data_IF_422303214040
#
_entry.id   IF_422303214040
#
_cell.length_a   1.000
_cell.length_b   1.000
_cell.length_c   1.000
_cell.angle_alpha   90.00
_cell.angle_beta   90.00
_cell.angle_gamma   90.00
#
_symmetry.space_group_name_H-M   'P 1'
#
loop_
_entity.id
_entity.type
_entity.pdbx_description
1 polymer ?
#
# COMPACT_ATOMS: atom_id res chain seq x y z
N UNK A 1 2.16 -11.33 17.03
CA UNK A 1 1.77 -11.74 15.29
C UNK A 1 1.31 -10.83 14.85
N UNK A 2 0.84 -10.60 13.94
CA UNK A 2 0.15 -9.83 13.41
C UNK A 2 -1.40 -10.90 12.93
N UNK A 3 -2.66 -10.16 13.09
CA UNK A 3 -3.93 -11.08 12.35
C UNK A 3 -4.56 -10.41 11.41
N UNK A 4 -3.81 -9.40 11.08
CA UNK A 4 -4.78 -8.44 10.04
C UNK A 4 -3.71 -7.94 9.11
N UNK A 5 -4.02 -7.97 7.57
CA UNK A 5 -2.89 -7.11 6.89
C UNK A 5 -4.14 -6.59 5.88
N UNK A 6 -3.40 -4.75 6.23
CA UNK A 6 -4.46 -3.88 5.38
C UNK A 6 -3.54 -3.94 3.28
N UNK A 7 -4.49 -3.75 2.78
CA UNK A 7 -3.89 -4.34 1.33
C UNK A 7 -5.04 -3.51 0.43
N UNK A 8 -4.42 -2.67 -0.53
CA UNK A 8 -4.93 -1.80 -1.36
C UNK A 8 -4.66 -2.56 -2.87
N UNK A 9 -5.42 -2.02 -4.08
CA UNK A 9 -5.52 -2.64 -5.36
C UNK A 9 -3.98 -2.65 -5.58
N UNK A 10 -3.12 -3.11 -6.35
CA UNK A 10 -1.82 -3.39 -7.16
C UNK A 10 -0.57 -3.17 -5.67
N UNK A 11 -0.93 -3.44 -4.42
CA UNK A 11 -0.17 -3.65 -3.56
C UNK A 11 -0.09 -5.10 -3.27
N UNK A 12 1.24 -5.97 -2.59
CA UNK A 12 1.32 -7.25 -2.95
C UNK A 12 2.00 -7.81 -1.66
N UNK A 13 1.53 -8.51 -1.15
CA UNK A 13 2.51 -9.29 0.34
C UNK A 13 2.73 -10.73 0.11
N UNK A 14 3.86 -11.23 0.37
CA UNK A 14 3.95 -12.86 0.87
C UNK A 14 3.74 -12.92 1.71
N UNK A 15 3.05 -13.66 2.27
CA UNK A 15 2.41 -14.33 3.46
C UNK A 15 2.82 -16.03 3.84
N UNK A 16 3.78 -16.86 5.29
CA UNK A 16 3.24 -18.00 5.46
C UNK A 16 2.34 -17.98 6.89
N UNK A 17 1.49 -18.99 6.69
CA UNK A 17 0.04 -19.06 7.59
C UNK A 17 0.49 -20.48 8.30
N UNK A 18 1.00 -20.65 9.49
CA UNK A 18 1.21 -21.79 9.97
C UNK A 18 -0.15 -22.30 10.61
N UNK A 19 -0.92 -23.38 10.16
CA UNK A 19 -1.46 -24.34 10.13
C UNK A 19 -1.15 -25.14 11.29
N UNK A 20 0.38 -26.19 11.72
CA UNK A 20 0.44 -26.61 12.30
C UNK A 20 -0.24 -26.67 13.92
N UNK A 21 -1.13 -26.10 14.66
CA UNK A 21 -1.65 -26.31 16.14
C UNK A 21 -3.22 -25.99 15.72
N UNK A 22 -3.55 -26.06 14.31
CA UNK A 22 -4.90 -26.08 14.08
C UNK A 22 -5.21 -27.83 14.26
N UNK A 23 -6.38 -27.81 14.97
CA UNK A 23 -6.89 -29.29 14.97
C UNK A 23 -7.07 -29.78 13.34
N UNK A 24 -6.99 -31.08 13.00
CA UNK A 24 -7.76 -31.86 11.76
C UNK A 24 -8.96 -31.28 11.82
N UNK A 25 -10.01 -31.35 10.70
CA UNK A 25 -11.36 -30.92 10.87
C UNK A 25 -11.60 -29.49 10.96
N UNK A 26 -10.99 -28.66 11.73
CA UNK A 26 -10.79 -27.01 11.33
C UNK A 26 -11.30 -26.41 9.91
N UNK A 27 -12.31 -25.64 9.89
CA UNK A 27 -12.28 -24.47 9.15
C UNK A 27 -12.10 -23.40 8.94
N UNK A 28 -11.54 -22.47 8.41
CA UNK A 28 -10.67 -21.25 8.57
C UNK A 28 -11.28 -20.40 7.54
N UNK A 29 -11.60 -19.47 8.05
CA UNK A 29 -12.31 -18.85 6.81
C UNK A 29 -11.32 -17.12 6.95
N UNK A 30 -10.56 -16.74 5.53
CA UNK A 30 -9.91 -15.94 5.09
C UNK A 30 -11.27 -14.49 5.47
N UNK A 31 -11.04 -13.68 5.89
CA UNK A 31 -12.32 -11.83 5.68
C UNK A 31 -11.73 -11.17 5.72
N UNK A 32 -12.42 -10.75 4.60
CA UNK A 32 -12.18 -9.16 4.46
C UNK A 32 -13.20 -8.02 5.73
N UNK A 33 -12.16 -7.83 6.48
CA UNK A 33 -12.81 -6.89 7.26
C UNK A 33 -13.37 -4.95 7.15
N UNK A 34 -13.22 -4.80 5.61
CA UNK A 34 -14.03 -3.69 4.98
C UNK A 34 -15.11 -4.47 4.54
N UNK A 35 -15.43 -5.58 4.52
CA UNK A 35 -16.42 -5.81 3.35
C UNK A 35 -17.49 -6.22 4.08
N UNK A 36 -19.06 -5.95 3.16
CA UNK A 36 -20.01 -6.64 4.25
C UNK A 36 -20.75 -7.35 2.91
N UNK A 37 -21.84 -7.97 3.91
CA UNK A 37 -22.45 -8.81 3.03
C UNK A 37 -21.73 -10.03 2.38
N UNK A 38 -21.56 -10.40 0.93
CA UNK A 38 -20.98 -11.40 0.31
C UNK A 38 -19.81 -10.99 0.21
N UNK A 39 -19.21 -9.80 0.45
CA UNK A 39 -17.89 -9.31 0.45
C UNK A 39 -17.27 -9.53 1.78
N UNK A 40 -17.63 -10.07 2.43
CA UNK A 40 -17.06 -10.55 3.93
C UNK A 40 -16.19 -11.57 4.10
N UNK A 41 -16.54 -12.64 3.36
CA UNK A 41 -15.51 -13.97 2.76
C UNK A 41 -14.84 -13.92 1.90
N UNK A 42 -13.54 -14.48 2.20
CA UNK A 42 -13.04 -14.37 0.55
C UNK A 42 -12.39 -16.15 -0.17
N UNK A 43 -11.89 -16.72 1.55
CA UNK A 43 -11.91 -17.76 0.96
C UNK A 43 -11.96 -19.13 1.99
N UNK A 44 -11.58 -19.99 2.28
CA UNK A 44 -11.91 -20.85 3.46
C UNK A 44 -10.97 -22.10 3.35
N UNK A 45 -9.50 -22.24 4.19
CA UNK A 45 -8.58 -23.51 4.17
C UNK A 45 -9.44 -24.63 5.17
N UNK A 46 -9.66 -25.89 4.46
CA UNK A 46 -10.13 -26.90 4.96
C UNK A 46 -8.84 -28.08 5.84
N UNK A 47 -8.70 -27.67 7.58
CA UNK A 47 -7.37 -28.06 7.40
C UNK A 47 -7.74 -29.90 7.84
N UNK A 48 -7.17 -30.56 6.69
CA UNK A 48 -7.44 -31.91 6.31
C UNK A 48 -6.38 -32.86 7.21
N UNK A 49 -5.59 -32.75 7.63
CA UNK A 49 -4.04 -33.54 7.79
C UNK A 49 -3.00 -32.84 8.67
N UNK A 50 -2.16 -33.78 9.37
CA UNK A 50 -1.03 -32.91 9.72
C UNK A 50 -0.09 -33.93 8.58
N UNK A 51 1.04 -32.46 8.44
CA UNK A 51 2.30 -34.01 7.67
C UNK A 51 3.62 -33.62 8.29
N UNK A 52 4.30 -33.83 8.25
CA UNK A 52 6.16 -33.31 8.97
C UNK A 52 6.84 -32.01 8.03
N UNK A 53 7.19 -30.76 8.81
CA UNK A 53 7.53 -29.76 8.17
C UNK A 53 8.51 -29.05 8.49
N UNK A 54 9.30 -29.04 7.48
CA UNK A 54 11.04 -28.58 7.30
C UNK A 54 11.16 -27.29 7.16
N UNK A 55 9.89 -26.60 6.91
CA UNK A 55 10.40 -25.16 6.05
C UNK A 55 10.21 -24.62 7.22
N UNK A 56 11.24 -23.26 6.86
CA UNK A 56 12.10 -22.46 8.32
C UNK A 56 11.37 -20.58 7.72
N UNK A 57 10.88 -19.89 8.22
CA UNK A 57 10.67 -18.73 7.84
C UNK A 57 12.21 -18.06 8.79
N UNK A 58 13.00 -17.53 7.96
CA UNK A 58 14.64 -17.34 8.65
C UNK A 58 14.50 -15.81 9.18
N UNK A 59 15.12 -15.69 10.49
CA UNK A 59 15.01 -14.13 11.03
C UNK A 59 15.99 -13.27 10.02
N UNK A 60 16.52 -13.24 8.51
CA UNK A 60 16.65 -12.71 7.87
C UNK A 60 16.18 -12.66 6.53
N UNK A 61 15.56 -11.93 5.92
CA UNK A 61 14.69 -12.27 4.55
C UNK A 61 15.39 -12.38 3.62
N UNK A 62 16.01 -11.29 3.50
CA UNK A 62 17.15 -10.26 2.44
C UNK A 62 17.87 -9.34 3.15
N UNK A 63 18.79 -8.61 2.44
CA UNK A 63 19.62 -7.65 2.76
C UNK A 63 18.38 -6.57 1.95
N UNK A 64 18.41 -5.38 2.70
CA UNK A 64 17.40 -4.24 2.65
C UNK A 64 18.58 -2.97 2.57
N UNK A 65 18.61 -2.25 1.45
CA UNK A 65 19.27 -0.97 1.95
C UNK A 65 18.11 -0.27 1.83
N UNK A 66 18.70 0.43 3.34
CA UNK A 66 17.54 1.94 3.82
C UNK A 66 17.98 3.49 2.96
N UNK A 67 17.60 3.66 1.77
CA UNK A 67 17.14 4.89 1.55
C UNK A 67 17.38 6.08 2.57
N UNK A 68 18.02 6.93 2.64
CA UNK A 68 18.43 7.89 3.68
C UNK A 68 17.91 9.45 3.41
N UNK A 69 16.47 10.05 3.96
CA UNK A 69 16.23 11.06 3.59
C UNK A 69 17.23 12.45 3.06
N UNK A 70 18.22 12.80 4.23
CA UNK A 70 19.34 13.46 4.25
C UNK A 70 19.79 13.46 3.22
N UNK A 71 19.61 12.21 2.70
CA UNK A 71 20.57 12.47 1.19
C UNK A 71 19.60 12.82 0.08
N UNK A 72 18.66 13.33 0.02
CA UNK A 72 17.65 13.64 -1.13
C UNK A 72 17.86 15.29 -0.93
N UNK A 73 18.17 15.80 -1.89
CA UNK A 73 18.10 17.34 -2.48
C UNK A 73 16.67 18.11 -2.64
N UNK A 74 15.94 17.35 -3.30
CA UNK A 74 14.33 17.42 -3.54
C UNK A 74 13.39 16.71 -2.77
N UNK A 75 12.11 17.76 -3.01
CA UNK A 75 10.93 17.45 -2.53
C UNK A 75 10.21 17.71 -3.71
N UNK A 76 8.99 16.77 -3.96
CA UNK A 76 7.74 16.99 -4.87
C UNK A 76 6.75 16.70 -4.30
N UNK A 77 5.92 17.61 -4.30
CA UNK A 77 4.40 17.42 -3.74
C UNK A 77 3.25 17.33 -4.97
N UNK A 78 2.48 15.82 -4.52
CA UNK A 78 1.38 15.86 -5.68
C UNK A 78 0.22 15.49 -4.62
N UNK A 79 -0.88 16.04 -5.33
CA UNK A 79 -2.07 15.71 -4.86
C UNK A 79 -3.37 15.25 -5.77
N UNK A 80 -3.63 14.46 -5.02
CA UNK A 80 -4.90 12.81 -5.82
C UNK A 80 -6.01 13.46 -5.14
N UNK A 81 -6.69 14.59 -5.98
CA UNK A 81 -8.47 15.07 -5.17
C UNK A 81 -9.07 14.85 -6.52
N UNK A 82 -10.17 14.76 -6.18
CA UNK A 82 -11.84 14.80 -7.24
C UNK A 82 -11.43 16.39 -7.16
N UNK A 83 -12.01 16.96 -8.64
CA UNK A 83 -11.84 18.16 -8.87
C UNK A 83 -11.99 18.25 -10.45
N UNK A 84 -13.43 19.23 -10.54
CA UNK A 84 -14.01 19.58 -12.21
C UNK A 84 -15.11 18.29 -12.43
N UNK A 85 -15.46 17.32 -11.42
CA UNK A 85 -16.33 16.15 -11.59
C UNK A 85 -15.07 14.58 -12.11
N UNK A 86 -13.56 15.33 -12.15
CA UNK A 86 -13.29 13.55 -12.28
C UNK A 86 -11.76 13.84 -11.42
N UNK A 87 -11.27 12.65 -11.11
CA UNK A 87 -9.96 12.82 -10.70
C UNK A 87 -8.82 13.28 -10.96
N UNK A 88 -7.86 13.99 -10.18
CA UNK A 88 -6.89 14.73 -10.80
C UNK A 88 -6.03 14.39 -10.52
N UNK A 89 -4.36 14.79 -10.40
CA UNK A 89 -3.12 15.05 -10.64
C UNK A 89 -2.73 16.31 -10.33
N UNK A 90 -2.31 17.08 -9.36
CA UNK A 90 -1.98 18.93 -9.02
C UNK A 90 -3.54 19.44 -9.92
N UNK A 91 -4.51 19.13 -9.86
CA UNK A 91 -5.52 19.92 -9.98
C UNK A 91 -5.55 19.74 -11.81
N UNK A 92 -4.57 18.59 -12.18
CA UNK A 92 -5.19 18.42 -13.29
C UNK A 92 -5.24 17.35 -14.41
N UNK A 93 -6.13 17.04 -15.15
CA UNK A 93 -6.38 15.30 -15.39
C UNK A 93 -5.45 14.85 -16.59
N UNK A 94 -5.41 13.28 -17.04
CA UNK A 94 -4.20 12.68 -17.04
C UNK A 94 -3.85 13.37 -18.85
N UNK A 95 -3.30 13.72 -19.42
CA UNK A 95 -2.59 14.29 -20.78
C UNK A 95 -1.38 13.65 -21.18
N UNK A 96 -1.25 12.35 -22.24
CA UNK A 96 0.13 11.64 -22.35
C UNK A 96 0.94 12.74 -23.06
N UNK A 97 1.10 13.79 -23.16
CA UNK A 97 1.72 14.91 -23.53
C UNK A 97 2.20 16.00 -22.05
N UNK A 98 1.48 15.61 -21.13
CA UNK A 98 1.97 16.45 -19.91
C UNK A 98 2.98 15.62 -19.12
N UNK A 99 3.97 16.29 -18.42
CA UNK A 99 5.29 15.88 -17.87
C UNK A 99 4.77 16.81 -16.86
N UNK A 100 4.53 15.94 -15.37
CA UNK A 100 4.29 16.53 -14.09
C UNK A 100 6.13 16.72 -13.32
N UNK A 101 6.63 16.08 -13.24
CA UNK A 101 8.29 15.79 -12.85
C UNK A 101 9.47 14.93 -13.70
N UNK A 102 10.36 15.96 -14.03
CA UNK A 102 11.69 15.29 -14.28
C UNK A 102 12.65 15.02 -13.73
N UNK A 103 12.61 13.28 -12.92
CA UNK A 103 13.49 13.23 -11.99
C UNK A 103 15.28 13.09 -12.89
N UNK A 104 16.03 13.50 -12.28
CA UNK A 104 17.27 13.16 -12.64
C UNK A 104 17.55 11.18 -12.37
N UNK A 105 18.30 10.59 -13.54
CA UNK A 105 18.61 9.21 -13.49
C UNK A 105 19.62 9.30 -12.31
N UNK A 106 19.66 7.93 -11.42
CA UNK A 106 20.49 8.17 -10.40
C UNK A 106 20.46 9.29 -9.22
N UNK A 107 19.34 9.73 -9.05
CA UNK A 107 19.07 10.92 -7.99
C UNK A 107 17.78 10.06 -7.12
N UNK A 108 18.03 10.54 -5.93
CA UNK A 108 16.94 10.06 -5.10
C UNK A 108 16.30 11.44 -4.63
N UNK A 109 14.99 11.36 -4.88
CA UNK A 109 14.14 12.39 -4.31
C UNK A 109 12.69 12.30 -3.40
N UNK A 110 12.58 13.34 -2.67
CA UNK A 110 11.40 12.63 -1.50
C UNK A 110 10.43 12.87 -2.28
N UNK A 111 9.51 12.34 -2.54
CA UNK A 111 8.07 12.67 -2.92
C UNK A 111 6.73 12.20 -1.80
N UNK A 112 6.22 13.61 -1.53
CA UNK A 112 4.71 13.78 -0.97
C UNK A 112 3.71 13.91 -1.60
N UNK A 113 2.83 12.73 -1.12
CA UNK A 113 1.38 12.43 -1.63
C UNK A 113 0.94 12.62 -0.73
N UNK A 114 -0.66 13.63 -0.92
CA UNK A 114 -1.97 13.96 -0.33
C UNK A 114 -2.46 13.36 -1.10
N UNK A 115 -3.76 13.16 -0.73
CA UNK A 115 -5.35 12.48 -0.80
C UNK A 115 -6.59 13.05 -0.14
N UNK A 116 -7.75 13.41 -1.22
CA UNK A 116 -8.59 13.54 -0.52
C UNK A 116 -9.70 12.47 0.14
N UNK A 117 -9.15 11.10 -0.24
CA UNK A 117 -9.83 9.47 0.84
C UNK A 117 -8.33 8.52 0.50
N UNK A 118 -8.82 7.63 -0.12
CA UNK A 118 -8.22 5.89 0.22
C UNK A 118 -7.24 6.27 -1.38
N UNK A 119 -6.44 6.42 -2.16
CA UNK A 119 -5.79 6.63 -3.40
C UNK A 119 -4.47 5.32 -3.60
N UNK A 120 -4.45 4.18 -3.71
CA UNK A 120 -3.37 3.23 -3.54
C UNK A 120 -2.19 3.88 -4.89
N UNK A 121 -1.25 4.83 -4.52
CA UNK A 121 -0.52 5.59 -5.44
C UNK A 121 0.58 4.22 -6.08
N UNK A 122 0.84 4.52 -7.29
CA UNK A 122 1.52 3.36 -7.99
C UNK A 122 2.56 4.13 -9.01
N UNK A 123 3.83 4.17 -8.42
CA UNK A 123 4.57 4.92 -9.54
C UNK A 123 5.25 3.49 -10.79
N UNK A 124 5.48 3.78 -11.79
CA UNK A 124 6.57 2.76 -12.26
C UNK A 124 7.86 2.98 -12.09
N UNK A 125 8.66 2.32 -13.18
CA UNK A 125 10.17 2.09 -12.88
C UNK A 125 10.79 1.47 -11.71
N UNK A 126 10.51 2.28 -10.51
CA UNK A 126 11.07 2.42 -9.46
C UNK A 126 10.76 1.50 -8.24
N UNK A 127 11.78 1.18 -7.28
CA UNK A 127 10.87 1.15 -6.14
C UNK A 127 11.20 2.05 -5.15
N UNK A 128 10.33 2.16 -4.26
CA UNK A 128 9.97 3.40 -2.94
C UNK A 128 10.15 3.02 -1.67
N UNK A 129 11.05 3.70 -0.56
CA UNK A 129 10.84 3.73 0.49
C UNK A 129 9.88 4.42 1.55
N UNK A 130 8.84 3.98 1.85
CA UNK A 130 7.90 4.99 2.51
C UNK A 130 8.38 5.28 3.96
N UNK A 131 8.21 6.65 3.97
CA UNK A 131 8.78 7.53 4.90
C UNK A 131 8.34 7.91 6.17
N UNK A 132 6.97 8.31 5.91
CA UNK A 132 5.73 8.51 7.02
C UNK A 132 4.83 8.79 6.07
N UNK A 133 3.36 8.56 7.54
CA UNK A 133 1.58 8.02 7.02
C UNK A 133 1.64 9.05 7.53
N UNK A 134 0.77 10.34 7.55
CA UNK A 134 -0.10 10.94 8.07
C UNK A 134 -1.39 11.74 7.70
N UNK A 135 -2.13 11.53 8.75
CA UNK A 135 -3.74 11.86 8.72
C UNK A 135 -3.58 13.41 8.64
N UNK A 136 -3.53 14.07 7.31
CA UNK A 136 -3.55 15.99 7.66
C UNK A 136 -5.06 16.26 7.87
N UNK A 137 -5.23 16.84 8.67
CA UNK A 137 -6.84 17.56 8.80
C UNK A 137 -6.80 18.56 8.22
N UNK A 138 -7.45 18.27 6.88
CA UNK A 138 -7.64 19.46 5.89
C UNK A 138 -8.51 20.86 6.11
N UNK A 139 -8.47 21.57 7.18
CA UNK A 139 -9.49 22.45 7.16
C UNK A 139 -10.10 23.06 5.95
N UNK A 140 -11.35 22.63 4.98
CA UNK A 140 -11.58 23.36 4.01
C UNK A 140 -11.79 24.72 4.88
N UNK A 141 -10.85 25.65 3.91
CA UNK A 141 -11.01 27.24 4.18
C UNK A 141 -12.43 27.11 2.55
N UNK A 142 -13.25 27.64 2.95
CA UNK A 142 -14.37 28.32 3.28
C UNK A 142 -14.14 29.76 2.43
N UNK A 143 -13.53 30.39 1.30
CA UNK A 143 -13.62 31.33 0.62
C UNK A 143 -14.89 32.04 0.30
N UNK A 144 -15.59 32.90 1.37
CA UNK A 144 -16.83 33.63 0.80
C UNK A 144 -16.97 34.47 -0.99
N UNK A 145 -17.56 34.30 -1.22
CA UNK A 145 -18.19 35.17 -2.61
C UNK A 145 -19.26 35.64 -2.22
#
# INVERSE_FOLDING_TARGET
MRQTIRISPAERFDVVIDFSHIPIGSQIVLKNLLGDGQTTNIMRFDVVRQTRDESIVPTTLAPFEVLHPSKSTVTRTFQFFYGLGMWTINGKYFDPNRIDATPRLGATEIWEFTSDGNHPIHMHLINFQVLSEALAYISQHKESG
#
